data_IF_855430719511
#
_entry.id   IF_855430719511
#
_cell.length_a   1.000
_cell.length_b   1.000
_cell.length_c   1.000
_cell.angle_alpha   90.00
_cell.angle_beta   90.00
_cell.angle_gamma   90.00
#
_symmetry.space_group_name_H-M   'P 1'
#
loop_
_entity.id
_entity.type
_entity.pdbx_description
1 polymer ?
#
# COMPACT_ATOMS: atom_id res chain seq x y z
N UNK A 1 3.11 3.22 15.24
CA UNK A 1 4.05 3.09 16.36
C UNK A 1 5.49 3.41 16.28
N UNK A 2 5.25 4.64 16.75
CA UNK A 2 7.02 5.19 16.87
C UNK A 2 7.73 4.58 18.27
N UNK A 3 7.36 3.98 19.30
CA UNK A 3 7.75 3.88 20.69
C UNK A 3 8.59 2.15 20.39
N UNK A 4 9.68 2.26 21.02
CA UNK A 4 10.60 1.13 20.61
C UNK A 4 9.62 -0.10 21.22
N UNK A 5 9.15 -1.59 20.46
CA UNK A 5 9.00 -2.24 21.62
C UNK A 5 9.44 -3.42 21.42
N UNK A 6 10.00 -4.35 22.43
CA UNK A 6 11.06 -5.26 23.13
C UNK A 6 9.82 -6.47 23.22
N UNK A 7 10.18 -7.35 22.54
CA UNK A 7 9.38 -8.86 22.87
C UNK A 7 10.25 -9.75 23.57
N UNK A 8 10.20 -10.43 24.76
CA UNK A 8 11.12 -11.34 25.43
C UNK A 8 10.54 -12.40 25.36
N UNK A 9 11.08 -13.52 24.78
CA UNK A 9 10.62 -14.74 25.11
C UNK A 9 11.31 -15.78 25.55
N UNK A 10 11.55 -16.01 26.96
CA UNK A 10 12.19 -17.40 27.48
C UNK A 10 11.64 -18.32 28.16
N UNK A 11 12.67 -19.47 28.94
CA UNK A 11 11.55 -20.34 30.00
C UNK A 11 10.94 -20.17 31.03
N UNK A 12 11.65 -19.01 31.71
CA UNK A 12 10.89 -17.93 32.96
C UNK A 12 10.19 -17.16 32.56
N UNK A 13 10.06 -16.40 31.87
CA UNK A 13 9.15 -15.60 31.15
C UNK A 13 8.69 -15.23 29.75
N UNK A 14 7.73 -14.32 29.38
CA UNK A 14 7.13 -13.74 28.31
C UNK A 14 6.89 -12.13 28.69
N UNK A 15 7.49 -11.73 27.81
CA UNK A 15 7.45 -10.11 28.68
C UNK A 15 7.17 -8.96 26.80
N UNK A 16 6.63 -7.99 26.58
CA UNK A 16 6.74 -7.05 25.89
C UNK A 16 6.87 -5.88 26.62
N UNK A 17 8.24 -5.18 26.28
CA UNK A 17 8.15 -3.70 26.38
C UNK A 17 8.26 -2.03 25.85
N UNK A 18 7.35 -1.39 26.19
CA UNK A 18 7.41 -0.49 24.93
C UNK A 18 7.54 0.90 25.72
N UNK A 19 8.78 1.73 25.44
CA UNK A 19 9.05 3.08 25.90
C UNK A 19 8.08 3.91 26.31
N UNK A 20 7.36 3.92 25.56
CA UNK A 20 6.00 5.17 25.76
C UNK A 20 4.91 4.04 25.49
N UNK A 21 3.78 4.31 26.18
CA UNK A 21 2.08 3.85 25.71
C UNK A 21 1.34 4.15 26.90
N UNK A 22 0.59 4.40 26.51
CA UNK A 22 -0.79 5.12 27.22
C UNK A 22 -1.59 3.69 27.97
N UNK A 23 -1.50 2.74 26.94
CA UNK A 23 -2.43 1.46 27.77
C UNK A 23 -1.64 0.21 26.91
N UNK A 24 -1.52 -0.67 27.71
CA UNK A 24 -1.57 -2.12 26.45
C UNK A 24 -2.87 -2.49 26.18
N UNK A 25 -3.26 -2.98 24.59
CA UNK A 25 -4.47 -3.69 24.42
C UNK A 25 -4.15 -4.66 23.45
N UNK A 26 -4.63 -6.00 24.20
CA UNK A 26 -4.05 -7.45 23.43
C UNK A 26 -4.97 -8.46 23.58
N UNK A 27 -4.82 -9.46 23.29
CA UNK A 27 -6.23 -10.45 23.08
C UNK A 27 -5.56 -11.89 22.92
N UNK A 28 -5.90 -12.50 24.28
CA UNK A 28 -4.93 -14.16 24.29
C UNK A 28 -6.21 -15.04 23.38
N UNK A 29 -5.62 -15.75 22.30
CA UNK A 29 -6.50 -16.97 21.88
C UNK A 29 -5.73 -18.07 22.17
N UNK A 30 -6.42 -18.49 22.84
CA UNK A 30 -6.41 -20.17 23.02
C UNK A 30 -7.75 -20.85 22.30
N UNK A 31 -6.63 -22.03 21.28
CA UNK A 31 -7.40 -22.56 20.53
C UNK A 31 -7.12 -23.85 20.50
N UNK A 32 -6.50 -24.51 21.23
CA UNK A 32 -6.32 -25.87 21.05
C UNK A 32 -5.48 -26.68 20.45
N UNK A 33 -5.63 -26.20 19.55
CA UNK A 33 -4.61 -26.64 17.84
C UNK A 33 -4.82 -24.90 17.43
N UNK A 34 -3.90 -25.07 15.86
CA UNK A 34 -3.55 -23.75 14.76
C UNK A 34 -5.17 -23.49 14.39
N UNK A 35 -5.76 -24.30 14.04
CA UNK A 35 -6.87 -24.31 13.25
C UNK A 35 -7.98 -23.70 14.47
N UNK A 36 -7.84 -23.50 15.78
CA UNK A 36 -8.80 -22.90 16.80
C UNK A 36 -8.15 -21.52 16.51
N UNK A 37 -7.22 -21.76 17.38
CA UNK A 37 -6.72 -20.44 17.66
C UNK A 37 -7.01 -19.43 16.05
N UNK A 38 -6.50 -20.06 14.83
CA UNK A 38 -7.25 -18.97 13.46
C UNK A 38 -8.87 -19.11 13.56
N UNK A 39 -9.76 -20.11 13.76
CA UNK A 39 -11.08 -19.27 14.30
C UNK A 39 -11.12 -18.25 15.27
N UNK A 40 -10.53 -18.71 16.22
CA UNK A 40 -10.47 -17.34 17.43
C UNK A 40 -10.14 -15.86 16.70
N UNK A 41 -9.49 -16.05 15.84
CA UNK A 41 -8.93 -15.00 15.35
C UNK A 41 -9.79 -14.13 14.27
N UNK A 42 -10.75 -14.97 13.49
CA UNK A 42 -11.44 -14.86 12.84
C UNK A 42 -13.07 -14.66 13.31
N UNK A 43 -12.89 -14.76 14.65
CA UNK A 43 -13.94 -14.75 15.40
C UNK A 43 -14.22 -12.66 15.85
N UNK A 44 -12.99 -12.61 15.86
CA UNK A 44 -12.62 -11.04 16.22
C UNK A 44 -12.41 -10.11 15.48
N UNK A 45 -11.93 -10.64 13.82
CA UNK A 45 -11.72 -9.72 12.83
C UNK A 45 -12.62 -9.80 11.65
N UNK A 46 -13.42 -10.86 11.87
CA UNK A 46 -13.84 -11.30 10.88
C UNK A 46 -13.86 -12.64 9.82
N UNK A 47 -14.50 -12.98 8.80
CA UNK A 47 -13.75 -13.81 7.95
C UNK A 47 -13.23 -13.17 6.80
N UNK A 48 -11.94 -13.42 6.36
CA UNK A 48 -11.93 -13.10 5.05
C UNK A 48 -12.87 -13.63 4.05
N UNK A 49 -12.48 -12.76 2.80
CA UNK A 49 -13.33 -13.34 1.75
C UNK A 49 -12.20 -13.86 0.89
N UNK A 50 -13.05 -14.80 0.03
CA UNK A 50 -12.54 -16.12 -1.07
C UNK A 50 -11.84 -14.63 -2.33
N UNK A 51 -10.79 -14.41 -2.46
CA UNK A 51 -10.09 -13.87 -3.20
C UNK A 51 -10.01 -14.17 -4.89
N UNK A 52 -10.27 -13.63 -5.59
CA UNK A 52 -9.70 -13.89 -7.09
C UNK A 52 -8.85 -15.29 -7.57
N UNK A 53 -8.99 -16.29 -7.96
CA UNK A 53 -7.16 -16.33 -8.22
C UNK A 53 -6.19 -15.88 -8.94
N UNK A 54 -6.40 -14.77 -9.81
CA UNK A 54 -5.75 -13.96 -10.13
C UNK A 54 -4.60 -13.25 -9.13
N UNK A 55 -5.57 -13.12 -7.97
CA UNK A 55 -4.95 -12.33 -7.02
C UNK A 55 -3.52 -13.07 -6.19
N UNK A 56 -3.20 -14.06 -6.64
CA UNK A 56 -2.33 -15.18 -5.97
C UNK A 56 -1.26 -15.52 -7.10
N UNK A 57 -1.51 -14.92 -8.09
CA UNK A 57 -0.87 -15.06 -9.53
C UNK A 57 0.44 -14.13 -9.51
N UNK A 58 0.97 -14.02 -10.40
CA UNK A 58 2.36 -13.46 -10.79
C UNK A 58 2.00 -11.70 -11.08
N UNK A 59 2.73 -10.74 -10.12
CA UNK A 59 2.48 -9.68 -10.47
C UNK A 59 3.46 -8.77 -10.78
N UNK A 60 3.75 -8.19 -11.94
CA UNK A 60 4.97 -7.78 -12.38
C UNK A 60 4.94 -6.66 -11.65
N UNK A 61 5.92 -5.96 -11.00
CA UNK A 61 6.72 -4.80 -10.69
C UNK A 61 7.69 -4.18 -10.94
N UNK A 62 8.10 -2.38 -11.05
CA UNK A 62 9.53 -2.39 -11.25
C UNK A 62 9.03 -0.34 -10.80
N UNK A 63 10.38 -0.14 -10.32
CA UNK A 63 10.34 0.95 -9.33
C UNK A 63 9.40 1.91 -10.05
N UNK A 64 9.61 1.84 -11.17
CA UNK A 64 8.52 2.96 -11.89
C UNK A 64 8.70 2.29 -13.86
N UNK A 65 7.54 2.71 -14.52
CA UNK A 65 7.25 2.54 -16.00
C UNK A 65 7.04 4.25 -16.04
N UNK A 66 7.92 4.63 -17.11
CA UNK A 66 7.91 6.27 -17.28
C UNK A 66 7.10 6.89 -18.42
N UNK A 67 5.91 5.47 -19.11
CA UNK A 67 5.06 6.23 -19.73
C UNK A 67 4.04 4.64 -19.75
N UNK A 68 2.83 5.11 -20.16
CA UNK A 68 1.77 3.94 -20.54
C UNK A 68 2.38 2.94 -21.66
N UNK A 69 3.03 3.65 -22.53
CA UNK A 69 3.58 2.66 -23.26
C UNK A 69 4.62 1.29 -23.25
N UNK A 70 5.79 2.00 -22.22
CA UNK A 70 6.50 1.03 -21.68
C UNK A 70 5.97 0.05 -21.11
N UNK A 71 4.93 0.49 -20.21
CA UNK A 71 4.13 -0.15 -19.29
C UNK A 71 3.35 -1.49 -20.04
N UNK A 72 2.50 -1.10 -20.90
CA UNK A 72 2.00 -2.03 -22.03
C UNK A 72 2.42 -2.67 -22.70
N UNK A 73 4.11 -2.50 -22.81
CA UNK A 73 5.38 -3.07 -23.57
C UNK A 73 5.75 -4.21 -22.76
N UNK A 74 5.47 -4.27 -21.28
CA UNK A 74 5.90 -4.91 -20.84
C UNK A 74 5.21 -6.26 -20.80
N UNK A 75 3.98 -5.71 -20.80
CA UNK A 75 2.67 -7.04 -20.51
C UNK A 75 2.67 -7.60 -22.00
N UNK A 76 2.67 -7.19 -22.90
CA UNK A 76 2.82 -7.82 -24.38
C UNK A 76 4.14 -8.64 -24.25
N UNK A 77 5.29 -8.22 -23.94
CA UNK A 77 6.56 -9.04 -24.13
C UNK A 77 6.15 -10.16 -23.24
N UNK A 78 5.47 -10.19 -22.14
CA UNK A 78 4.88 -11.55 -21.11
C UNK A 78 4.06 -12.54 -21.75
N UNK A 79 3.01 -12.16 -22.67
CA UNK A 79 2.46 -12.67 -23.90
C UNK A 79 3.25 -13.19 -24.94
N UNK A 80 4.20 -12.25 -25.70
CA UNK A 80 4.83 -13.16 -27.11
C UNK A 80 5.55 -14.02 -25.93
N UNK A 81 6.21 -14.17 -25.03
CA UNK A 81 7.23 -14.84 -24.52
C UNK A 81 6.56 -16.19 -23.72
N UNK A 82 5.09 -16.15 -24.02
CA UNK A 82 4.32 -17.82 -23.24
C UNK A 82 4.36 -17.45 -21.29
N UNK A 83 4.94 -16.15 -20.95
CA UNK A 83 5.22 -16.51 -19.64
C UNK A 83 4.01 -15.55 -18.59
N UNK A 84 3.09 -16.60 -17.79
CA UNK A 84 2.61 -15.96 -17.53
C UNK A 84 2.61 -15.16 -16.68
N UNK A 85 1.75 -14.30 -16.59
CA UNK A 85 1.24 -13.08 -15.90
C UNK A 85 -0.13 -12.42 -15.53
N UNK A 86 -0.58 -12.39 -14.40
CA UNK A 86 -1.73 -12.01 -13.84
C UNK A 86 -1.80 -10.13 -13.23
N UNK A 87 -1.39 -9.72 -13.09
CA UNK A 87 -1.17 -8.16 -12.92
C UNK A 87 0.39 -7.54 -13.47
N UNK A 88 0.26 -6.06 -13.44
CA UNK A 88 1.21 -5.21 -13.27
C UNK A 88 1.06 -4.02 -12.45
N UNK A 89 2.19 -3.31 -12.06
CA UNK A 89 1.69 -2.31 -10.87
C UNK A 89 2.33 -1.54 -11.42
N UNK A 90 1.58 -0.35 -12.04
CA UNK A 90 1.98 1.28 -11.80
C UNK A 90 2.52 1.51 -10.49
N UNK A 91 3.60 1.88 -10.42
CA UNK A 91 4.51 2.17 -8.96
C UNK A 91 4.67 3.67 -9.64
N UNK A 92 5.20 4.48 -8.31
CA UNK A 92 5.45 5.97 -8.46
C UNK A 92 5.44 6.87 -9.36
N UNK A 93 5.34 8.13 -9.27
CA UNK A 93 5.55 9.26 -10.56
C UNK A 93 4.37 9.21 -11.48
N UNK A 94 3.14 8.68 -11.16
CA UNK A 94 2.18 8.71 -12.37
C UNK A 94 1.25 9.67 -12.20
N UNK A 95 1.64 10.76 -10.64
CA UNK A 95 0.85 11.74 -10.53
C UNK A 95 1.99 13.00 -10.94
N UNK A 96 3.09 12.41 -11.60
CA UNK A 96 4.33 13.77 -12.39
C UNK A 96 5.40 13.94 -10.87
N UNK A 97 4.87 15.40 -10.43
CA UNK A 97 6.07 15.75 -9.47
C UNK A 97 6.11 14.98 -8.25
N UNK A 98 7.47 15.03 -7.30
CA UNK A 98 7.34 14.78 -5.86
C UNK A 98 6.74 16.13 -4.86
N UNK A 99 5.73 17.39 -5.47
CA UNK A 99 5.23 17.93 -4.76
C UNK A 99 3.74 17.80 -4.82
N UNK A 100 3.50 16.74 -5.91
CA UNK A 100 2.21 15.92 -6.36
C UNK A 100 1.85 14.28 -5.85
N UNK A 101 3.26 14.48 -5.13
CA UNK A 101 3.34 12.75 -4.25
C UNK A 101 1.92 12.36 -3.78
N UNK A 102 1.61 10.93 -4.50
CA UNK A 102 0.86 10.47 -3.73
C UNK A 102 -0.96 11.24 -3.66
N UNK A 103 -0.86 12.01 -5.13
CA UNK A 103 -2.14 12.46 -5.53
C UNK A 103 -3.50 11.86 -6.04
N UNK A 104 -2.98 10.37 -6.00
CA UNK A 104 -3.98 9.18 -6.33
C UNK A 104 -4.74 9.64 -7.40
N UNK A 105 -4.38 10.50 -8.81
CA UNK A 105 -4.43 10.57 -9.79
C UNK A 105 -3.73 10.96 -10.62
N UNK A 106 -3.71 10.26 -11.74
CA UNK A 106 -3.11 10.60 -13.22
C UNK A 106 -2.59 11.90 -13.92
N UNK A 107 -1.58 12.58 -13.20
CA UNK A 107 -1.29 13.79 -13.39
C UNK A 107 0.52 14.45 -14.00
N UNK A 108 0.56 13.39 -14.27
CA UNK A 108 2.05 12.83 -14.95
C UNK A 108 1.36 13.49 -16.76
N UNK A 109 2.21 14.29 -17.16
CA UNK A 109 1.99 14.41 -18.65
C UNK A 109 1.80 13.13 -19.42
N UNK A 110 2.79 12.25 -19.50
CA UNK A 110 2.80 10.79 -20.10
C UNK A 110 1.41 10.15 -19.93
N UNK A 111 0.71 10.22 -18.84
CA UNK A 111 -0.37 9.81 -18.38
C UNK A 111 -1.81 10.04 -18.20
N UNK A 112 -1.78 11.29 -19.89
CA UNK A 112 -3.30 12.09 -20.23
C UNK A 112 -4.32 10.62 -20.68
N UNK A 113 -3.71 10.01 -20.89
CA UNK A 113 -5.01 8.53 -21.32
C UNK A 113 -4.98 7.32 -20.74
N UNK A 114 -5.06 7.74 -18.92
CA UNK A 114 -5.21 6.70 -17.98
C UNK A 114 -6.04 5.21 -18.20
N UNK A 115 -7.08 5.56 -19.17
CA UNK A 115 -8.20 4.84 -19.76
C UNK A 115 -7.70 3.80 -20.55
N UNK A 116 -7.42 4.12 -21.40
CA UNK A 116 -6.20 3.58 -22.71
C UNK A 116 -5.08 2.17 -22.07
N UNK A 117 -4.49 2.84 -21.36
CA UNK A 117 -3.61 1.74 -20.78
C UNK A 117 -4.05 1.01 -19.71
N UNK A 118 -5.22 1.43 -18.90
CA UNK A 118 -5.73 -0.35 -18.14
C UNK A 118 -6.92 -1.04 -19.26
N UNK A 119 -7.41 -0.58 -20.37
CA UNK A 119 -8.22 -1.29 -21.42
C UNK A 119 -7.27 -1.89 -22.09
N UNK A 120 -6.07 -1.46 -22.68
CA UNK A 120 -5.13 -2.22 -23.06
C UNK A 120 -4.40 -3.65 -21.88
N UNK A 121 -4.21 -3.16 -21.06
CA UNK A 121 -3.88 -4.15 -20.12
C UNK A 121 -4.88 -5.22 -19.64
N UNK A 122 -5.95 -4.91 -19.86
CA UNK A 122 -7.30 -5.99 -19.40
C UNK A 122 -7.77 -6.44 -20.43
N UNK A 123 -7.58 -5.64 -21.68
CA UNK A 123 -7.24 -6.71 -23.04
C UNK A 123 -6.62 -8.05 -23.08
N UNK A 124 -5.43 -8.09 -22.78
CA UNK A 124 -4.17 -8.40 -22.72
C UNK A 124 -4.35 -9.65 -21.43
N UNK A 125 -5.27 -9.89 -20.87
CA UNK A 125 -6.01 -10.47 -20.14
C UNK A 125 -5.02 -10.64 -18.48
N UNK A 126 -4.83 -9.08 -18.47
CA UNK A 126 -3.76 -8.84 -16.85
C UNK A 126 -4.59 -7.87 -16.13
N UNK A 127 -4.35 -7.94 -15.06
CA UNK A 127 -4.98 -6.60 -13.82
C UNK A 127 -3.88 -5.39 -13.58
N UNK A 128 -4.35 -4.63 -13.30
CA UNK A 128 -3.41 -3.35 -13.09
C UNK A 128 -4.07 -2.86 -11.68
N UNK A 129 -2.55 -2.42 -10.81
CA UNK A 129 -2.67 -1.70 -9.48
C UNK A 129 -1.99 -0.83 -9.60
N UNK A 130 -2.33 0.31 -9.26
CA UNK A 130 -1.16 1.59 -8.82
C UNK A 130 -0.63 1.39 -7.37
N UNK A 131 0.33 1.92 -7.02
CA UNK A 131 1.28 2.20 -5.73
C UNK A 131 0.01 3.44 -4.81
N UNK A 132 0.04 3.44 -3.71
CA UNK A 132 -0.20 4.21 -3.52
C UNK A 132 0.59 4.77 -1.31
N UNK A 133 0.41 5.52 -1.05
CA UNK A 133 0.64 5.78 0.20
C UNK A 133 0.19 6.71 1.16
N UNK A 134 0.80 6.36 2.45
CA UNK A 134 -0.07 7.42 3.66
C UNK A 134 0.55 8.80 3.55
N UNK A 135 1.39 9.31 3.00
CA UNK A 135 1.62 10.59 2.85
C UNK A 135 1.66 11.16 1.53
N UNK A 136 1.28 12.88 1.59
CA UNK A 136 0.47 13.03 0.63
C UNK A 136 1.89 14.63 0.70
N UNK A 137 1.86 14.89 -1.11
CA UNK A 137 2.39 16.11 -1.41
C UNK A 137 1.77 17.36 -1.08
N UNK A 138 2.38 18.67 -0.29
CA UNK A 138 1.62 19.99 -0.02
C UNK A 138 0.45 20.46 -1.31
N UNK A 139 0.61 19.51 -2.36
CA UNK A 139 -0.29 20.52 -3.49
C UNK A 139 -1.27 19.53 -3.74
N UNK A 140 -0.85 18.42 -3.66
CA UNK A 140 -2.18 17.53 -4.03
C UNK A 140 -3.80 17.96 -2.94
N UNK A 141 -4.82 16.95 -3.51
CA UNK A 141 -6.06 17.48 -3.38
C UNK A 141 -6.20 16.59 -1.93
N UNK A 142 -5.84 15.59 -1.57
CA UNK A 142 -6.05 14.92 -0.15
C UNK A 142 -5.23 16.00 0.87
N UNK A 143 -4.08 16.36 0.55
CA UNK A 143 -3.40 16.67 1.34
C UNK A 143 -4.29 18.07 2.07
N UNK A 144 -4.36 19.37 1.37
CA UNK A 144 -5.24 20.61 1.13
C UNK A 144 -6.90 20.06 2.41
N UNK A 145 -7.28 18.75 1.66
CA UNK A 145 -8.27 18.30 2.83
C UNK A 145 -8.11 18.17 4.12
N UNK A 146 -7.33 17.06 3.99
CA UNK A 146 -6.96 16.86 5.70
C UNK A 146 -5.73 17.69 6.38
N UNK A 147 -5.48 19.08 5.73
CA UNK A 147 -5.22 19.79 6.27
C UNK A 147 -5.89 20.64 7.12
N UNK A 148 -6.83 20.89 6.22
CA UNK A 148 -8.04 21.64 6.36
C UNK A 148 -8.88 20.74 7.75
N UNK A 149 -9.00 19.61 7.92
CA UNK A 149 -9.74 19.04 8.63
C UNK A 149 -8.57 18.74 10.17
N UNK A 150 -7.43 19.27 10.36
CA UNK A 150 -6.19 18.59 11.30
C UNK A 150 -5.96 17.70 11.49
N UNK A 151 -6.21 16.31 10.59
CA UNK A 151 -5.28 15.25 10.51
C UNK A 151 -4.04 14.58 9.72
N UNK A 152 -3.58 16.31 10.14
CA UNK A 152 -2.13 15.98 8.82
C UNK A 152 -1.16 15.61 10.34
N UNK A 153 0.06 14.58 10.26
CA UNK A 153 0.59 14.98 11.46
C UNK A 153 1.98 15.73 10.88
N UNK A 154 2.80 16.09 11.56
CA UNK A 154 3.67 17.63 11.24
C UNK A 154 4.46 16.65 11.68
N UNK A 155 5.14 15.99 10.33
CA UNK A 155 6.37 14.86 10.19
C UNK A 155 6.50 14.71 9.02
N UNK A 156 7.72 15.48 8.41
CA UNK A 156 8.40 15.16 7.19
C UNK A 156 8.91 14.05 7.10
N UNK A 157 9.02 13.24 6.00
CA UNK A 157 8.85 11.98 6.12
C UNK A 157 10.22 10.99 4.55
N UNK A 158 10.08 12.73 3.59
CA UNK A 158 11.11 12.30 2.79
C UNK A 158 12.29 13.61 2.75
N UNK A 159 13.36 13.71 3.69
CA UNK A 159 14.05 14.88 3.84
C UNK A 159 14.86 15.18 2.41
N UNK A 160 14.79 14.42 1.39
CA UNK A 160 15.56 14.74 0.08
C UNK A 160 14.54 15.10 -0.93
N UNK A 161 13.25 15.73 -0.75
CA UNK A 161 12.57 15.61 -1.89
C UNK A 161 12.47 17.31 -1.69
N UNK A 162 13.11 17.67 -1.02
CA UNK A 162 12.63 19.54 -0.73
C UNK A 162 11.77 19.79 -0.38
N UNK A 163 10.64 18.69 -0.10
CA UNK A 163 9.21 18.99 0.19
C UNK A 163 8.55 18.46 1.28
N UNK A 164 8.47 19.15 2.34
CA UNK A 164 7.62 18.61 3.22
C UNK A 164 6.35 17.55 3.08
N UNK A 165 6.46 16.45 3.25
CA UNK A 165 5.91 15.07 3.53
C UNK A 165 5.22 14.91 4.71
N UNK A 166 3.86 15.19 4.89
CA UNK A 166 3.11 14.98 5.65
C UNK A 166 2.22 13.57 5.96
N UNK A 167 2.33 12.77 6.76
CA UNK A 167 1.70 11.80 7.35
C UNK A 167 0.80 11.67 7.67
N UNK A 168 -0.42 11.36 7.37
CA UNK A 168 -1.94 10.83 7.69
C UNK A 168 -2.37 10.23 9.05
N UNK A 169 -2.73 11.10 10.14
CA UNK A 169 -2.97 10.07 11.50
C UNK A 169 -4.51 9.71 11.00
N UNK A 170 -4.35 8.48 10.66
CA UNK A 170 -6.24 7.89 11.06
C UNK A 170 -6.44 7.68 12.29
N UNK A 171 -6.45 8.59 13.11
CA UNK A 171 -8.00 8.43 14.01
C UNK A 171 -8.80 7.36 14.00
N UNK A 172 -8.52 6.12 14.52
CA UNK A 172 -9.85 5.16 14.63
C UNK A 172 -10.86 5.94 15.56
N UNK A 173 -12.17 6.02 15.39
CA UNK A 173 -13.17 6.69 15.92
C UNK A 173 -13.41 5.76 17.18
#
# INVERSE_FOLDING_TARGET
NYSPTMFTDNPQEMSFDSEVGDCADYYFIYGSNADGVIAGVRDLTGQAPLYPLWTLGFWQCRERYKSPDELCEVVDEYRDRKVPLDGIIQDWQYWGSNYLWNAMEFLNYEYRDPKRMIDEVHGLNAHMMISIWSSFGPKTKPFKELEKEGLLMDMATWPESGVELSLIHISEP
#
